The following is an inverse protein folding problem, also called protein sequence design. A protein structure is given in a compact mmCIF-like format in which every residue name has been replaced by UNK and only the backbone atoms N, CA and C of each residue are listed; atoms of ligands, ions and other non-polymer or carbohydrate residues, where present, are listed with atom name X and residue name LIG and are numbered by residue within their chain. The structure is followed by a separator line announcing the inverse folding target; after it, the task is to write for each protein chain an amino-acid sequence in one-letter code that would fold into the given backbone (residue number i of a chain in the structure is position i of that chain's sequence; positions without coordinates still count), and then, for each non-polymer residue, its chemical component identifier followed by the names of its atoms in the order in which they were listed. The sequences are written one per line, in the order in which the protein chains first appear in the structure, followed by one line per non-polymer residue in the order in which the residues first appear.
data_IF_248915170265
#
_entry.id   IF_248915170265
#
_cell.length_a   1.000
_cell.length_b   1.000
_cell.length_c   1.000
_cell.angle_alpha   90.00
_cell.angle_beta   90.00
_cell.angle_gamma   90.00
#
_symmetry.space_group_name_H-M   'P 1'
#
loop_
_entity.id
_entity.type
_entity.pdbx_description
1 polymer ?
#
# COMPACT_ATOMS: atom_id res chain seq x y z
N UNK A 1 23.42 -7.39 1.27
CA UNK A 1 23.67 -8.02 2.79
C UNK A 1 23.46 -6.25 3.40
N UNK A 2 22.05 -5.93 3.69
CA UNK A 2 21.57 -4.51 3.87
C UNK A 2 21.31 -4.34 5.66
N UNK A 3 21.55 -5.59 6.81
CA UNK A 3 21.17 -5.40 7.85
C UNK A 3 22.17 -5.03 8.81
N UNK A 4 23.01 -3.66 8.36
CA UNK A 4 24.19 -3.52 9.35
C UNK A 4 23.72 -1.94 10.15
N UNK A 5 22.95 -1.27 9.16
CA UNK A 5 22.37 0.35 10.34
C UNK A 5 20.89 -0.06 10.69
N UNK A 6 20.90 0.50 11.80
CA UNK A 6 19.22 0.64 12.42
C UNK A 6 18.36 1.11 11.76
N UNK A 7 17.29 0.44 12.11
CA UNK A 7 16.18 1.14 11.12
C UNK A 7 16.41 2.63 11.57
N UNK A 8 15.63 3.42 10.22
CA UNK A 8 15.49 5.02 10.34
C UNK A 8 14.00 4.85 11.15
N UNK A 9 14.10 6.70 11.64
CA UNK A 9 12.65 6.63 12.31
C UNK A 9 11.38 6.21 11.44
N UNK A 10 11.76 6.56 9.55
CA UNK A 10 10.81 6.23 8.63
C UNK A 10 10.24 5.47 8.39
N UNK A 11 11.54 4.25 8.44
CA UNK A 11 10.82 2.69 8.46
C UNK A 11 10.00 1.90 9.67
N UNK A 12 10.44 2.61 11.02
CA UNK A 12 10.06 2.33 11.92
C UNK A 12 8.45 3.03 11.81
N UNK A 13 8.29 4.24 11.74
CA UNK A 13 6.85 4.52 11.36
C UNK A 13 5.92 4.20 10.28
N UNK A 14 6.80 3.74 9.78
CA UNK A 14 5.82 3.01 8.21
C UNK A 14 5.55 1.24 8.85
N UNK A 15 6.77 0.34 9.46
CA UNK A 15 6.31 -0.62 10.17
C UNK A 15 5.10 -0.63 10.61
N UNK A 16 5.27 -0.10 11.83
CA UNK A 16 4.35 -0.12 12.85
C UNK A 16 3.07 0.54 12.31
N UNK A 17 2.71 1.58 11.36
CA UNK A 17 1.81 2.05 11.03
C UNK A 17 0.56 0.81 9.98
N UNK A 18 1.69 -0.23 9.33
CA UNK A 18 1.31 -1.23 8.56
C UNK A 18 1.17 -2.26 9.16
N UNK A 19 1.87 -2.57 10.29
CA UNK A 19 1.34 -3.91 11.68
C UNK A 19 0.71 -3.69 11.88
N UNK A 20 0.14 -2.66 12.88
CA UNK A 20 -1.38 -2.22 13.36
C UNK A 20 -2.45 -2.12 12.08
N UNK A 21 -2.67 -1.85 10.94
CA UNK A 21 -3.21 -1.42 9.89
C UNK A 21 -3.45 -3.06 9.52
N UNK A 22 -2.65 -4.11 9.78
CA UNK A 22 -2.96 -5.56 9.40
C UNK A 22 -3.37 -6.10 10.25
N UNK A 23 -3.32 -5.78 11.57
CA UNK A 23 -3.63 -6.22 12.58
C UNK A 23 -5.28 -6.29 13.08
N UNK A 24 -5.63 -5.35 12.79
CA UNK A 24 -7.37 -4.46 13.01
C UNK A 24 -7.56 -4.87 11.54
N UNK A 25 -7.67 -4.76 10.44
CA UNK A 25 -7.96 -5.79 9.32
C UNK A 25 -8.41 -7.37 9.50
N UNK A 26 -7.17 -8.21 10.33
CA UNK A 26 -7.56 -9.11 10.23
C UNK A 26 -8.65 -9.62 11.31
N UNK A 27 -8.06 -8.91 12.66
CA UNK A 27 -9.91 -8.86 13.44
C UNK A 27 -11.08 -8.36 12.82
N UNK A 28 -10.83 -7.23 12.13
CA UNK A 28 -12.13 -7.25 11.41
C UNK A 28 -12.93 -8.40 10.02
N UNK A 29 -12.04 -9.10 9.79
CA UNK A 29 -11.80 -9.94 8.91
C UNK A 29 -12.56 -11.30 9.73
N UNK A 30 -12.19 -11.49 10.98
CA UNK A 30 -12.53 -12.62 11.95
C UNK A 30 -13.71 -12.51 12.52
N UNK A 31 -14.38 -11.48 12.57
CA UNK A 31 -15.28 -10.50 13.43
C UNK A 31 -16.30 -10.64 11.64
N UNK A 32 -16.46 -10.21 10.91
CA UNK A 32 -17.72 -10.85 9.62
C UNK A 32 -17.20 -11.95 9.44
N UNK A 33 -16.76 -13.08 9.45
CA UNK A 33 -16.41 -14.49 8.89
C UNK A 33 -17.91 -15.60 8.65
N UNK A 34 -18.52 -14.93 10.02
CA UNK A 34 -19.69 -15.90 10.57
C UNK A 34 -20.71 -15.35 9.53
N UNK A 35 -20.92 -13.96 9.61
CA UNK A 35 -21.97 -13.50 8.81
C UNK A 35 -21.95 -12.58 7.59
N UNK A 36 -20.69 -12.77 7.40
CA UNK A 36 -20.38 -11.56 5.81
C UNK A 36 -19.27 -12.43 5.31
N UNK A 37 -18.92 -13.62 4.47
CA UNK A 37 -17.79 -14.24 4.42
C UNK A 37 -17.49 -13.03 2.99
N UNK A 38 -17.61 -12.65 2.59
CA UNK A 38 -17.28 -11.84 1.45
C UNK A 38 -16.26 -11.13 1.68
N UNK A 39 -17.33 -10.39 2.60
CA UNK A 39 -16.39 -8.84 3.35
C UNK A 39 -15.18 -9.27 3.67
N UNK A 40 -15.53 -10.61 4.83
CA UNK A 40 -14.52 -11.37 5.56
C UNK A 40 -12.89 -11.40 4.42
N UNK A 41 -13.83 -11.95 3.43
CA UNK A 41 -11.92 -12.25 2.39
C UNK A 41 -11.57 -10.77 2.22
N UNK A 42 -12.56 -9.77 1.93
CA UNK A 42 -11.78 -8.79 1.53
C UNK A 42 -10.97 -7.83 2.55
N UNK A 43 -11.34 -8.11 3.73
CA UNK A 43 -10.49 -7.81 4.93
C UNK A 43 -9.62 -8.46 5.60
N UNK A 44 -9.53 -9.73 5.31
CA UNK A 44 -8.22 -10.91 5.06
C UNK A 44 -7.22 -10.41 3.83
N UNK A 45 -7.64 -9.94 2.80
CA UNK A 45 -6.66 -9.63 1.47
C UNK A 45 -6.38 -7.92 1.65
N UNK A 46 -6.81 -7.04 2.81
CA UNK A 46 -6.26 -6.07 2.90
C UNK A 46 -5.38 -6.23 4.38
N UNK A 47 -5.56 -7.26 4.92
CA UNK A 47 -4.85 -7.54 6.01
C UNK A 47 -2.99 -8.28 5.40
N UNK A 48 -3.49 -8.90 4.24
CA UNK A 48 -2.30 -9.77 4.12
C UNK A 48 -1.23 -8.59 3.36
N UNK A 49 -2.08 -7.85 2.47
CA UNK A 49 -1.48 -7.01 1.84
C UNK A 49 -0.82 -5.59 2.67
N UNK A 50 -1.42 -5.23 3.72
CA UNK A 50 -0.25 -4.66 4.83
C UNK A 50 0.74 -4.99 5.51
N UNK A 51 0.10 -6.36 5.86
CA UNK A 51 1.34 -7.45 6.40
C UNK A 51 2.29 -7.39 5.39
N UNK A 52 2.46 -7.91 4.24
CA UNK A 52 3.26 -7.45 2.85
C UNK A 52 3.95 -6.10 2.60
N UNK A 53 3.47 -5.26 3.08
CA UNK A 53 3.83 -3.60 2.67
C UNK A 53 4.73 -3.20 4.25
N UNK A 54 4.36 -3.88 5.12
CA UNK A 54 5.30 -4.14 6.60
C UNK A 54 6.90 -4.74 6.19
N UNK A 55 6.54 -5.79 5.68
CA UNK A 55 7.65 -6.57 5.65
C UNK A 55 8.18 -6.16 4.31
N UNK A 56 7.84 -5.25 3.40
CA UNK A 56 8.61 -4.66 2.39
C UNK A 56 9.33 -3.22 2.64
N UNK A 57 9.00 -2.63 3.61
CA UNK A 57 9.57 -1.59 4.30
C UNK A 57 10.79 -1.81 5.38
N UNK A 58 10.69 -3.19 5.76
CA UNK A 58 11.74 -3.93 6.92
C UNK A 58 13.08 -4.19 6.09
N UNK A 59 12.18 -5.05 4.86
CA UNK A 59 12.97 -5.32 4.24
C UNK A 59 13.81 -4.42 2.94
N UNK A 60 13.61 -3.41 3.03
CA UNK A 60 13.98 -2.85 1.61
C UNK A 60 14.19 -3.09 0.48
N UNK A 61 13.21 -4.20 0.12
CA UNK A 61 13.08 -5.02 -0.98
C UNK A 61 13.15 -3.99 -2.44
N UNK A 62 12.52 -2.72 -2.57
CA UNK A 62 12.16 -1.57 -3.82
C UNK A 62 13.70 -1.13 -3.88
N UNK A 63 14.45 -1.14 -3.08
CA UNK A 63 15.93 -0.38 -3.22
C UNK A 63 16.83 -1.62 -3.93
N UNK A 64 16.81 -2.88 -3.48
CA UNK A 64 17.18 -4.35 -4.12
C UNK A 64 16.69 -4.64 -5.71
N UNK A 65 15.31 -4.24 -5.90
CA UNK A 65 14.51 -4.28 -6.78
C UNK A 65 15.07 -3.08 -7.99
N UNK A 66 15.13 -2.03 -7.64
CA UNK A 66 15.52 -0.80 -8.47
C UNK A 66 17.24 -0.73 -9.02
N UNK A 67 17.91 -1.81 -7.98
CA UNK A 67 19.41 -2.15 -8.73
C UNK A 67 19.26 -2.96 -9.19
N UNK A 68 18.35 -4.54 -9.13
CA UNK A 68 18.67 -5.21 -9.80
C UNK A 68 18.33 -4.67 -11.49
N UNK A 69 16.25 -3.96 -11.73
CA UNK A 69 16.26 -3.29 -12.65
C UNK A 69 17.40 -2.45 -13.40
N UNK A 70 17.83 -1.71 -12.63
CA UNK A 70 19.02 -0.82 -13.34
C UNK A 70 20.02 -1.29 -13.86
N UNK A 71 20.91 -2.43 -13.52
CA UNK A 71 22.03 -3.42 -13.84
C UNK A 71 21.46 -4.11 -14.94
N UNK A 72 20.11 -4.70 -14.91
CA UNK A 72 20.19 -5.49 -16.47
C UNK A 72 19.65 -4.48 -17.04
N UNK A 73 18.88 -3.21 -17.30
CA UNK A 73 19.10 -1.81 -18.36
C UNK A 73 20.26 -2.00 -18.92
N UNK A 74 21.06 -1.69 -18.00
CA UNK A 74 22.32 -1.42 -18.24
C UNK A 74 23.21 -3.02 -19.42
N UNK A 75 22.64 -3.81 -18.77
CA UNK A 75 23.13 -4.80 -19.62
C UNK A 75 22.91 -5.16 -21.23
N UNK A 76 21.42 -4.32 -21.03
CA UNK A 76 20.91 -4.56 -21.62
C UNK A 76 21.13 -3.35 -23.15
N UNK A 77 21.80 -2.59 -22.59
CA UNK A 77 22.28 -1.12 -23.72
C UNK A 77 20.70 -0.47 -23.77
N UNK A 78 19.81 -0.79 -22.94
CA UNK A 78 18.47 0.01 -22.72
C UNK A 78 18.49 1.23 -21.90
N UNK A 79 19.62 1.69 -21.11
CA UNK A 79 19.57 2.80 -20.14
C UNK A 79 19.18 3.61 -20.84
N UNK A 80 19.71 4.01 -21.69
CA UNK A 80 19.30 5.66 -22.37
C UNK A 80 17.56 5.88 -22.59
N UNK A 81 16.87 4.46 -22.67
CA UNK A 81 15.65 4.74 -23.35
C UNK A 81 14.47 5.03 -21.95
N UNK A 82 15.55 4.54 -20.45
CA UNK A 82 14.82 4.12 -19.23
C UNK A 82 13.43 4.97 -19.01
N UNK A 83 13.51 6.39 -19.32
CA UNK A 83 12.98 7.20 -19.22
C UNK A 83 11.84 6.89 -19.94
N UNK A 84 11.54 7.07 -20.81
CA UNK A 84 10.18 6.64 -21.71
C UNK A 84 9.96 5.05 -21.21
N UNK A 85 10.00 3.85 -20.93
CA UNK A 85 10.08 3.22 -19.93
C UNK A 85 9.11 3.17 -18.60
N UNK A 86 9.89 3.79 -18.22
CA UNK A 86 9.14 4.03 -16.98
C UNK A 86 8.25 5.48 -16.77
N UNK A 87 8.38 6.13 -18.02
CA UNK A 87 6.73 7.03 -17.86
C UNK A 87 5.64 5.96 -18.35
N UNK A 88 5.35 5.01 -19.26
CA UNK A 88 4.70 4.34 -19.48
C UNK A 88 3.97 3.33 -18.31
N UNK A 89 5.25 2.84 -17.63
CA UNK A 89 4.98 2.14 -16.70
C UNK A 89 4.23 2.69 -15.78
N UNK A 90 4.40 4.15 -15.14
CA UNK A 90 3.80 4.66 -14.57
C UNK A 90 2.20 4.91 -15.16
N UNK A 91 2.28 5.21 -16.09
CA UNK A 91 0.86 5.13 -17.16
C UNK A 91 -0.38 4.10 -16.55
N UNK A 92 0.94 3.10 -17.18
CA UNK A 92 0.07 1.53 -16.88
C UNK A 92 -0.44 1.34 -15.30
N UNK A 93 0.29 1.62 -14.45
CA UNK A 93 0.36 1.18 -13.16
C UNK A 93 -1.14 2.56 -12.30
N UNK A 94 -1.07 3.47 -12.70
CA UNK A 94 -1.80 4.31 -12.65
C UNK A 94 -3.75 4.17 -13.22
N UNK A 95 -3.35 3.73 -14.39
CA UNK A 95 -4.55 3.30 -15.32
C UNK A 95 -5.13 2.08 -14.70
N UNK A 96 -4.28 0.89 -14.16
CA UNK A 96 -4.73 -0.20 -13.47
C UNK A 96 -5.32 0.04 -12.51
N UNK A 97 -4.48 0.79 -11.35
CA UNK A 97 -5.53 1.72 -10.00
C UNK A 97 -6.52 2.13 -10.08
N UNK A 98 -6.96 3.14 -11.46
CA UNK A 98 -8.33 3.54 -11.96
C UNK A 98 -9.01 2.58 -12.19
N UNK A 99 -8.91 1.99 -13.00
CA UNK A 99 -9.79 0.48 -13.38
C UNK A 99 -10.09 -0.42 -12.48
N UNK A 100 -8.83 -0.82 -11.33
CA UNK A 100 -9.76 -1.21 -10.20
C UNK A 100 -10.88 -0.67 -9.12
N UNK A 101 -10.22 1.05 -8.90
CA UNK A 101 -11.13 1.70 -8.53
C UNK A 101 -12.44 1.58 -9.00
N UNK A 102 -13.08 1.82 -10.35
CA UNK A 102 -14.46 2.14 -11.06
C UNK A 102 -14.52 0.78 -10.84
N UNK A 103 -14.22 -0.29 -11.31
CA UNK A 103 -14.99 -1.54 -11.32
C UNK A 103 -15.29 -1.71 -10.11
N UNK A 104 -14.70 -1.22 -8.77
CA UNK A 104 -15.37 -1.59 -7.35
C UNK A 104 -16.06 -0.41 -6.87
N UNK A 105 -15.89 0.74 -7.80
CA UNK A 105 -17.21 1.76 -7.65
C UNK A 105 -18.12 1.54 -8.16
N UNK A 106 -18.75 0.85 -9.40
CA UNK A 106 -19.79 0.12 -10.12
C UNK A 106 -20.18 -0.93 -9.62
N UNK A 107 -19.82 -1.42 -8.49
CA UNK A 107 -20.24 -2.98 -7.91
C UNK A 107 -21.36 -2.11 -7.08
N UNK A 108 -22.67 -2.16 -7.61
CA UNK A 108 -23.74 -1.23 -6.89
C UNK A 108 -23.62 -2.23 -5.30
N UNK A 109 -22.78 -1.87 -4.20
CA UNK A 109 -22.67 -2.26 -2.76
C UNK A 109 -24.07 -1.96 -2.07
N UNK A 110 -24.41 -2.89 -2.05
CA UNK A 110 -25.69 -2.97 -1.32
C UNK A 110 -25.57 -3.13 -0.01
N UNK A 111 -25.09 -2.88 0.55
CA UNK A 111 -24.48 -2.48 2.50
C UNK A 111 -23.44 -2.03 2.48
N UNK A 112 -23.43 -1.33 3.89
CA UNK A 112 -22.05 0.16 4.47
C UNK A 112 -21.28 -0.55 4.86
N UNK A 113 -21.13 -2.14 5.46
CA UNK A 113 -20.07 -2.82 5.80
C UNK A 113 -19.31 -3.00 4.56
N UNK A 114 -20.04 -3.50 2.91
CA UNK A 114 -19.20 -3.68 2.31
C UNK A 114 -18.06 -2.26 1.41
N UNK A 115 -18.97 -1.54 1.45
CA UNK A 115 -17.90 -0.52 1.12
C UNK A 115 -17.21 0.17 2.03
N UNK A 116 -17.15 -0.22 3.78
CA UNK A 116 -15.84 -0.04 4.33
C UNK A 116 -14.45 -0.96 4.21
N UNK A 117 -14.84 -1.86 3.69
CA UNK A 117 -13.91 -3.25 3.35
C UNK A 117 -13.17 -2.85 1.80
N UNK A 118 -14.28 -2.39 1.03
CA UNK A 118 -13.89 -1.82 -0.13
C UNK A 118 -13.00 -0.54 -0.58
N UNK A 119 -13.67 0.04 0.17
CA UNK A 119 -12.70 1.86 0.71
C UNK A 119 -11.03 1.20 1.25
N UNK A 120 -11.28 0.42 2.31
CA UNK A 120 -9.77 0.23 2.83
C UNK A 120 -8.90 -0.61 2.08
N UNK A 121 -9.21 -1.50 1.25
CA UNK A 121 -8.83 -2.51 -0.08
C UNK A 121 -7.90 -1.70 -1.06
N UNK A 122 -9.37 -0.12 -1.54
CA UNK A 122 -8.45 0.39 -2.40
C UNK A 122 -7.54 1.34 -1.65
N UNK A 123 -8.07 2.15 -0.71
CA UNK A 123 -6.50 2.48 0.51
C UNK A 123 -5.11 1.89 0.24
N UNK A 124 -5.48 0.63 0.81
CA UNK A 124 -4.26 -0.61 0.51
C UNK A 124 -3.70 -0.43 -0.99
N UNK A 125 -4.15 -1.17 -2.04
CA UNK A 125 -4.04 -0.84 -3.23
C UNK A 125 -3.37 0.82 -3.99
N UNK A 126 -3.79 1.86 -3.55
CA UNK A 126 -3.18 3.14 -3.55
C UNK A 126 -1.41 3.17 -2.91
N UNK A 127 -1.62 2.72 -1.82
CA UNK A 127 -0.17 2.59 -1.08
C UNK A 127 0.56 1.66 -2.22
N UNK A 128 -0.07 0.43 -2.29
CA UNK A 128 1.33 -0.79 -3.25
C UNK A 128 1.41 0.15 -4.84
N UNK A 129 0.65 0.87 -5.64
CA UNK A 129 0.79 1.89 -6.12
C UNK A 129 1.57 2.72 -6.27
N UNK A 130 1.73 3.77 -4.92
CA UNK A 130 2.90 4.47 -4.66
C UNK A 130 4.26 3.52 -4.53
N UNK A 131 4.30 3.02 -3.97
CA UNK A 131 5.50 1.82 -3.59
C UNK A 131 6.16 1.30 -5.42
N UNK A 132 5.05 1.13 -6.02
CA UNK A 132 5.54 0.68 -7.53
C UNK A 132 6.33 1.71 -8.18
N UNK A 133 5.36 3.21 -7.76
CA UNK A 133 6.23 4.63 -8.41
C UNK A 133 7.47 4.44 -8.00
N UNK A 134 7.93 4.30 -7.36
CA UNK A 134 8.75 4.69 -6.54
C UNK A 134 10.25 3.67 -6.64
N UNK A 135 9.71 1.88 -7.24
CA UNK A 135 10.33 1.33 -7.34
C UNK A 135 11.04 1.65 -9.31
N UNK A 136 10.35 2.42 -9.68
CA UNK A 136 10.04 3.24 -10.85
C UNK A 136 11.22 4.28 -11.24
N UNK A 137 11.36 4.94 -9.78
CA UNK A 137 12.42 5.94 -9.62
C UNK A 137 11.88 7.20 -10.72
N UNK A 138 10.74 7.90 -10.74
CA UNK A 138 11.18 9.06 -11.29
C UNK A 138 11.80 10.21 -10.55
N UNK A 139 12.90 11.04 -10.58
CA UNK A 139 13.58 11.98 -10.13
C UNK A 139 12.66 12.86 -9.31
N UNK A 140 11.90 13.21 -9.93
CA UNK A 140 10.81 14.52 -9.73
C UNK A 140 9.85 13.59 -8.10
N UNK A 141 9.76 12.43 -8.66
CA UNK A 141 8.71 12.05 -7.49
C UNK A 141 9.57 12.02 -6.60
N UNK A 142 10.45 11.37 -6.48
CA UNK A 142 11.59 10.97 -5.16
C UNK A 142 12.11 12.08 -4.87
N UNK A 143 12.30 13.48 -5.01
CA UNK A 143 12.63 14.53 -4.45
C UNK A 143 11.69 15.24 -3.79
N UNK A 144 9.96 15.16 -3.82
CA UNK A 144 9.09 15.37 -2.91
C UNK A 144 9.10 14.02 -2.00
N UNK A 145 8.92 13.24 -2.15
CA UNK A 145 8.91 11.79 -1.35
C UNK A 145 9.65 11.80 -0.30
N UNK A 146 10.63 12.20 -0.56
CA UNK A 146 11.86 12.07 0.15
C UNK A 146 12.32 13.15 1.01
N UNK A 147 11.64 14.16 1.14
CA UNK A 147 11.73 15.32 1.42
C UNK A 147 11.90 15.44 2.89
N UNK A 148 12.74 15.48 3.68
CA UNK A 148 12.67 15.51 5.47
C UNK A 148 11.31 16.68 5.81
N UNK A 149 10.44 15.56 6.62
CA UNK A 149 10.02 16.83 7.72
C UNK A 149 9.29 16.36 8.89
N UNK A 150 10.73 17.07 9.99
CA UNK A 150 11.10 16.96 11.09
C UNK A 150 12.22 15.48 11.23
N UNK A 151 11.78 14.60 12.21
CA UNK A 151 12.76 13.27 11.84
C UNK A 151 12.31 12.07 11.15
N UNK A 152 10.89 12.52 10.02
CA UNK A 152 11.07 11.30 9.08
C UNK A 152 10.91 12.20 8.25
N UNK A 153 10.62 10.88 6.58
CA UNK A 153 10.44 11.42 5.26
C UNK A 153 8.81 11.59 5.08
N UNK A 154 8.79 12.35 3.95
CA UNK A 154 7.12 13.17 4.05
C UNK A 154 6.53 11.46 3.74
N UNK A 155 7.14 10.55 2.99
CA UNK A 155 6.29 9.28 2.46
C UNK A 155 5.87 8.50 3.67
N UNK A 156 6.98 8.59 4.67
CA UNK A 156 6.25 8.13 6.06
C UNK A 156 4.90 8.75 6.67
N UNK A 157 4.35 10.15 6.47
CA UNK A 157 2.87 10.47 7.13
C UNK A 157 2.52 10.06 5.38
N UNK A 158 2.17 9.66 4.73
CA UNK A 158 1.24 9.20 3.58
C UNK A 158 1.01 7.94 4.02
N UNK A 159 2.14 7.02 4.44
CA UNK A 159 1.82 5.86 4.86
C UNK A 159 1.26 5.28 6.22
N UNK A 160 1.42 6.63 7.20
CA UNK A 160 0.63 6.15 8.25
C UNK A 160 -0.68 7.08 8.05
N UNK A 161 -0.96 8.27 7.62
CA UNK A 161 -2.67 8.48 6.87
C UNK A 161 -3.08 7.53 6.55
N UNK A 162 -2.52 6.40 5.44
CA UNK A 162 -3.06 5.48 4.59
C UNK A 162 -3.48 4.00 5.94
N UNK A 163 -2.56 3.96 6.59
CA UNK A 163 -2.86 3.04 7.72
C UNK A 163 -3.63 3.47 9.02
N UNK A 164 -4.05 4.73 8.60
CA UNK A 164 -4.81 5.44 9.83
C UNK A 164 -6.59 5.07 9.30
N UNK A 165 -6.53 5.41 8.38
CA UNK A 165 -7.65 5.42 7.16
C UNK A 165 -8.30 3.76 7.43
N UNK A 166 -7.09 2.72 7.34
CA UNK A 166 -7.71 1.53 7.10
C UNK A 166 -8.01 0.80 8.58
N UNK A 167 -7.37 1.55 9.63
CA UNK A 167 -7.70 1.22 10.94
C UNK A 167 -9.06 1.60 11.49
N UNK A 168 -9.71 2.95 10.98
CA UNK A 168 -11.01 3.89 11.38
C UNK A 168 -11.70 3.04 10.29
N UNK A 169 -11.83 2.76 9.22
CA UNK A 169 -12.50 1.86 8.57
C UNK A 169 -12.79 0.52 8.89
N UNK A 170 -11.94 -0.40 9.19
CA UNK A 170 -12.19 -1.51 10.37
C UNK A 170 -12.80 -1.20 11.78
N UNK A 171 -12.66 -0.20 12.31
CA UNK A 171 -13.51 0.06 13.56
C UNK A 171 -14.72 0.19 13.26
N UNK A 172 -15.14 1.46 11.91
CA UNK A 172 -16.56 1.11 11.84
C UNK A 172 -17.38 0.74 11.52
N UNK A 173 -16.13 -0.74 10.32
CA UNK A 173 -17.39 -1.90 9.92
C UNK A 173 -17.80 -2.63 11.28
N UNK A 174 -17.14 -2.49 12.73
CA UNK A 174 -17.58 -3.40 13.66
C UNK A 174 -18.95 -2.52 14.75
N UNK A 175 -18.85 -1.55 14.66
CA UNK A 175 -19.98 -0.55 15.42
C UNK A 175 -21.20 -0.70 14.54
N UNK A 176 -21.63 -1.06 13.39
CA UNK A 176 -22.80 -0.92 12.82
C UNK A 176 -23.26 -2.99 12.81
N UNK A 177 -23.03 -3.45 14.19
CA UNK A 177 -23.39 -4.98 14.21
C UNK A 177 -24.73 -4.50 13.95
N UNK A 178 -26.25 -5.16 13.56
CA UNK A 178 -27.22 -4.84 13.53
C UNK A 178 -27.77 -5.68 15.33
N UNK A 179 -27.89 -4.92 16.17
CA UNK A 179 -28.44 -5.54 17.58
C UNK A 179 -29.39 -6.92 17.12
N UNK A 180 -29.05 -8.04 18.07
CA UNK A 180 -29.78 -8.96 18.73
C UNK A 180 -31.29 -8.63 18.83
#
# INVERSE_FOLDING_TARGET
MVMDSPPNPTQIAGMLAFAVSALTAAYAARNARLHLPATARTWWWTSALQLLLCMEVWLGMRHASHDLVTAALQSAGLYQGRAIVQKWLLVAVLAGALVLALTRWNTKANTRRRTHAGLALACTAATWTLFLVETVSLHAVDRVLYRPIGPVLLIAYLWVTNAMVVVWLARRSQLHRPGF
#
